data_IF_601205074972
#
_entry.id   IF_601205074972
#
_cell.length_a   1.000
_cell.length_b   1.000
_cell.length_c   1.000
_cell.angle_alpha   90.00
_cell.angle_beta   90.00
_cell.angle_gamma   90.00
#
_symmetry.space_group_name_H-M   'P 1'
#
loop_
_entity.id
_entity.type
_entity.pdbx_description
1 polymer ?
#
# COMPACT_ATOMS: atom_id res chain seq x y z
N UNK A 1 -10.85 -17.29 -5.35
CA UNK A 1 -11.25 -16.27 -4.35
C UNK A 1 -10.46 -16.22 -2.93
N UNK A 2 -10.13 -15.13 -2.95
CA UNK A 2 -9.45 -14.54 -2.00
C UNK A 2 -9.43 -15.73 -0.41
N UNK A 3 -8.24 -15.41 0.56
CA UNK A 3 -8.55 -16.26 1.36
C UNK A 3 -8.39 -15.30 2.26
N UNK A 4 -9.56 -14.89 3.00
CA UNK A 4 -9.33 -13.23 3.84
C UNK A 4 -8.74 -13.66 5.22
N UNK A 5 -8.85 -14.67 6.07
CA UNK A 5 -7.65 -15.24 7.04
C UNK A 5 -6.34 -14.65 6.76
N UNK A 6 -5.69 -14.75 5.51
CA UNK A 6 -4.64 -14.56 5.57
C UNK A 6 -3.83 -13.10 5.00
N UNK A 7 -4.74 -12.16 4.99
CA UNK A 7 -4.73 -10.51 4.99
C UNK A 7 -4.31 -10.12 5.84
N UNK A 8 -3.54 -9.17 5.71
CA UNK A 8 -2.62 -8.42 6.81
C UNK A 8 -4.62 -7.61 7.12
N UNK A 9 -4.14 -6.91 8.30
CA UNK A 9 -5.31 -6.38 9.40
C UNK A 9 -5.92 -4.98 7.95
N UNK A 10 -4.84 -4.40 7.61
CA UNK A 10 -5.17 -3.70 6.58
C UNK A 10 -5.62 -3.53 5.07
N UNK A 11 -4.97 -4.71 4.60
CA UNK A 11 -5.80 -5.63 3.31
C UNK A 11 -7.13 -6.63 3.49
N UNK A 12 -7.16 -6.85 4.93
CA UNK A 12 -8.86 -7.24 5.36
C UNK A 12 -9.68 -6.09 5.42
N UNK A 13 -9.76 -5.63 6.33
CA UNK A 13 -9.99 -3.72 6.23
C UNK A 13 -10.99 -2.92 4.91
N UNK A 14 -9.68 -2.88 3.56
CA UNK A 14 -9.83 -2.80 2.89
C UNK A 14 -10.49 -3.68 1.55
N UNK A 15 -10.72 -5.27 1.99
CA UNK A 15 -11.30 -6.10 1.16
C UNK A 15 -12.36 -6.08 1.47
N UNK A 16 -13.02 -6.22 2.79
CA UNK A 16 -14.56 -5.73 3.64
C UNK A 16 -14.95 -4.36 3.16
N UNK A 17 -14.44 -3.69 2.86
CA UNK A 17 -14.85 -2.09 2.31
C UNK A 17 -15.05 -2.01 1.17
N UNK A 18 -13.93 -2.90 -0.21
CA UNK A 18 -14.39 -2.03 -1.22
C UNK A 18 -14.43 -3.67 -2.21
N UNK A 19 -14.65 -5.04 -1.24
CA UNK A 19 -14.78 -6.18 -1.96
C UNK A 19 -13.58 -6.72 -2.31
N UNK A 20 -13.78 -8.06 -3.19
CA UNK A 20 -12.63 -9.09 -3.10
C UNK A 20 -12.50 -9.16 -4.71
N UNK A 21 -12.93 -8.81 -5.59
CA UNK A 21 -13.43 -8.97 -7.53
C UNK A 21 -11.95 -8.79 -7.64
N UNK A 22 -11.47 -9.53 -8.09
CA UNK A 22 -9.76 -9.41 -8.88
C UNK A 22 -9.00 -9.37 -8.03
N UNK A 23 -9.18 -9.18 -6.82
CA UNK A 23 -7.94 -9.11 -5.34
C UNK A 23 -6.61 -9.95 -5.67
N UNK A 24 -5.79 -9.17 -6.19
CA UNK A 24 -3.80 -9.86 -6.09
C UNK A 24 -4.20 -9.91 -8.13
N UNK A 25 -4.59 -9.45 -8.63
CA UNK A 25 -4.87 -9.56 -10.09
C UNK A 25 -4.80 -7.95 -10.64
N UNK A 26 -6.20 -6.82 -10.59
CA UNK A 26 -5.76 -6.08 -10.57
C UNK A 26 -5.78 -5.08 -9.85
N UNK A 27 -5.54 -3.59 -9.76
CA UNK A 27 -5.76 -2.52 -8.62
C UNK A 27 -5.70 -1.21 -9.27
N UNK A 28 -6.51 -0.15 -9.08
CA UNK A 28 -6.88 0.73 -9.22
C UNK A 28 -6.74 1.76 -7.81
N UNK A 29 -5.84 2.98 -8.26
CA UNK A 29 -6.23 3.89 -7.08
C UNK A 29 -7.20 4.64 -6.88
N UNK A 30 -8.13 4.61 -8.03
CA UNK A 30 -9.23 5.68 -8.08
C UNK A 30 -10.81 4.37 -7.35
N UNK A 31 -10.75 3.33 -7.91
CA UNK A 31 -11.57 2.58 -7.77
C UNK A 31 -11.97 1.28 -6.93
N UNK A 32 -10.55 1.26 -5.90
CA UNK A 32 -10.37 0.57 -4.93
C UNK A 32 -9.93 0.98 -3.62
N UNK A 33 -10.52 0.79 -2.35
CA UNK A 33 -9.54 0.71 -1.14
C UNK A 33 -8.05 1.00 -1.28
N UNK A 34 -8.00 2.40 -1.06
CA UNK A 34 -5.92 2.77 -0.72
C UNK A 34 -5.90 2.06 0.67
N UNK A 35 -4.77 1.64 0.77
CA UNK A 35 -4.05 0.95 2.83
C UNK A 35 -2.13 0.96 2.31
N UNK A 36 -2.24 0.72 3.69
CA UNK A 36 -0.92 0.93 3.72
C UNK A 36 -0.24 -0.66 4.07
N UNK A 37 0.71 -1.45 3.87
CA UNK A 37 1.66 -2.34 4.36
C UNK A 37 3.33 -1.84 5.05
N UNK A 38 3.65 -2.48 5.63
CA UNK A 38 4.89 -2.39 5.64
C UNK A 38 5.63 -3.50 4.55
N UNK A 39 6.64 -2.48 4.51
CA UNK A 39 7.49 -3.58 3.23
C UNK A 39 8.73 -4.65 4.26
N UNK A 40 8.53 -5.89 3.75
CA UNK A 40 9.35 -7.08 4.66
C UNK A 40 11.26 -6.32 4.29
N UNK A 41 11.52 -6.33 5.35
CA UNK A 41 13.30 -6.35 5.31
C UNK A 41 13.54 -7.41 4.18
N UNK A 42 14.46 -6.22 3.72
CA UNK A 42 15.36 -7.11 2.72
C UNK A 42 16.83 -7.32 2.65
N UNK A 43 17.70 -8.29 2.28
CA UNK A 43 19.14 -7.77 2.52
C UNK A 43 19.56 -6.05 1.71
N UNK A 44 20.55 -5.57 1.75
CA UNK A 44 20.98 -4.38 1.67
C UNK A 44 20.10 -3.03 1.83
N UNK A 45 20.80 -1.91 1.21
CA UNK A 45 20.53 -0.65 1.27
C UNK A 45 18.85 -0.45 1.05
N UNK A 46 17.98 -0.21 1.83
CA UNK A 46 16.32 0.43 1.41
C UNK A 46 16.70 1.55 0.48
N UNK A 47 16.57 1.59 -0.78
CA UNK A 47 15.78 3.02 -1.34
C UNK A 47 15.53 4.27 -0.54
N UNK A 48 15.75 5.72 -0.90
CA UNK A 48 15.58 6.68 -0.63
C UNK A 48 14.20 6.88 -0.68
N UNK A 49 13.77 7.58 0.42
CA UNK A 49 11.73 7.90 0.21
C UNK A 49 11.79 9.13 -0.55
N UNK A 50 11.44 9.18 -1.76
CA UNK A 50 10.47 9.88 -2.68
C UNK A 50 9.17 10.86 -2.23
N UNK A 51 9.30 10.72 -1.30
CA UNK A 51 8.37 12.02 -0.80
C UNK A 51 9.22 13.31 -0.02
N UNK A 52 10.42 13.47 -0.22
CA UNK A 52 11.34 14.79 0.16
C UNK A 52 12.07 14.29 1.29
N UNK A 53 11.19 13.77 2.50
CA UNK A 53 12.16 13.60 3.80
C UNK A 53 13.43 12.48 3.95
N UNK A 54 13.84 12.21 2.66
CA UNK A 54 15.32 11.77 2.84
C UNK A 54 15.49 10.19 3.56
N UNK A 55 14.36 10.45 4.10
CA UNK A 55 14.27 8.17 4.68
C UNK A 55 14.06 6.98 4.03
N UNK A 56 14.50 6.61 4.64
CA UNK A 56 14.27 4.92 3.91
C UNK A 56 12.78 4.80 3.63
N UNK A 57 12.61 4.18 2.23
CA UNK A 57 11.20 3.23 2.02
C UNK A 57 10.62 2.52 3.23
N UNK A 58 9.75 2.35 3.76
CA UNK A 58 9.12 1.30 4.84
C UNK A 58 7.88 0.87 4.18
N UNK A 59 7.20 1.51 4.14
CA UNK A 59 5.96 1.04 3.51
C UNK A 59 5.61 0.91 2.01
N UNK A 60 4.91 0.41 1.65
CA UNK A 60 3.59 0.19 0.14
C UNK A 60 2.53 0.54 0.40
N UNK A 61 2.11 1.22 -0.58
CA UNK A 61 1.04 2.13 -1.16
C UNK A 61 0.24 0.33 -1.58
N UNK A 62 -0.84 0.13 -1.32
CA UNK A 62 -1.72 -1.11 -1.88
C UNK A 62 -3.53 -0.80 -2.06
N UNK A 63 -3.49 -1.23 -3.11
CA UNK A 63 -4.82 -1.15 -3.41
C UNK A 63 -5.08 -3.00 -3.88
N UNK A 64 -5.98 -3.31 -4.04
CA UNK A 64 -7.23 -4.37 -3.70
C UNK A 64 -6.09 -5.89 -3.80
N UNK A 65 -5.03 -5.85 -3.08
CA UNK A 65 -3.78 -6.82 -3.10
C UNK A 65 -2.52 -6.85 -3.55
N UNK A 66 -2.58 -5.48 -4.48
CA UNK A 66 -1.31 -5.05 -5.24
C UNK A 66 -0.99 -3.67 -4.71
N UNK A 67 0.69 -3.90 -4.92
CA UNK A 67 1.53 -2.71 -4.70
C UNK A 67 1.65 -1.76 -5.84
N UNK A 68 1.16 -0.40 -5.66
CA UNK A 68 0.69 0.57 -6.53
C UNK A 68 2.46 1.56 -6.44
N UNK A 69 2.46 1.65 -4.98
CA UNK A 69 4.02 2.68 -4.65
C UNK A 69 4.79 2.08 -3.45
N UNK A 70 5.78 2.84 -3.33
CA UNK A 70 6.31 2.86 -1.82
C UNK A 70 7.19 4.24 -1.71
N UNK A 71 6.93 4.25 0.32
CA UNK A 71 7.08 5.31 0.73
C UNK A 71 7.39 5.42 2.12
N UNK A 72 7.97 6.29 2.84
CA UNK A 72 8.00 6.07 4.15
C UNK A 72 6.79 6.27 4.86
N UNK A 73 6.22 5.90 5.92
CA UNK A 73 5.09 5.62 6.53
C UNK A 73 4.17 7.02 6.53
N UNK A 74 4.74 8.43 6.10
CA UNK A 74 4.03 9.54 6.06
C UNK A 74 3.48 9.76 5.21
N UNK A 75 4.33 9.45 3.63
CA UNK A 75 4.52 9.81 2.54
C UNK A 75 3.60 8.99 1.96
N UNK A 76 3.13 7.54 2.58
CA UNK A 76 2.18 6.15 2.24
C UNK A 76 0.81 6.97 2.80
N UNK A 77 0.95 7.34 3.61
CA UNK A 77 -0.29 8.08 4.65
C UNK A 77 -0.81 8.93 4.11
N UNK A 78 -0.43 9.85 3.39
CA UNK A 78 -0.78 10.95 2.28
C UNK A 78 -1.08 10.63 0.82
N UNK A 79 -0.58 9.17 0.69
CA UNK A 79 -0.88 8.87 -0.64
C UNK A 79 -2.34 7.77 -0.45
N UNK A 80 -2.49 7.49 0.52
CA UNK A 80 -4.08 6.49 1.13
C UNK A 80 -5.29 7.86 0.92
N UNK A 81 -4.61 8.86 1.86
CA UNK A 81 -5.98 9.42 1.68
C UNK A 81 -5.76 10.73 0.34
N UNK A 82 -4.95 11.05 0.13
CA UNK A 82 -5.21 11.56 -1.30
C UNK A 82 -4.93 11.48 -2.71
N UNK A 83 -3.87 10.41 -2.56
CA UNK A 83 -3.57 9.84 -3.91
C UNK A 83 -2.01 10.27 -4.48
N UNK A 84 -1.89 10.95 -3.65
CA UNK A 84 -0.23 11.71 -3.68
C UNK A 84 0.87 11.63 -3.04
N UNK A 85 2.01 11.18 -3.06
CA UNK A 85 2.92 11.12 -2.10
C UNK A 85 3.53 12.01 -1.52
N UNK A 86 3.53 12.73 -2.62
CA UNK A 86 4.14 14.42 -2.55
C UNK A 86 3.11 15.67 -1.92
N UNK A 87 3.69 16.47 -1.23
CA UNK A 87 2.93 17.80 -1.00
C UNK A 87 2.44 17.79 -2.08
#
# INVERSE_FOLDING_TARGET
MTDLNRLSRQALSAAMRGGTVGWGIHGSSIEHVRYSELLEPRCGRRRTCHCGCGNRVTHRGMVNGIALTTACELGIARWVKTGQVKP
#
